data_IF_105851771229
#
_entry.id   IF_105851771229
#
_cell.length_a   1.000
_cell.length_b   1.000
_cell.length_c   1.000
_cell.angle_alpha   90.00
_cell.angle_beta   90.00
_cell.angle_gamma   90.00
#
_symmetry.space_group_name_H-M   'P 1'
#
loop_
_entity.id
_entity.type
_entity.pdbx_description
1 polymer ?
#
# COMPACT_ATOMS: atom_id res chain seq x y z
N UNK A 1 4.14 -30.64 -25.45
CA UNK A 1 4.59 -30.01 -24.03
C UNK A 1 5.78 -29.47 -24.05
N UNK A 2 6.65 -29.78 -24.06
CA UNK A 2 8.20 -29.84 -23.59
C UNK A 2 8.74 -28.64 -24.82
N UNK A 3 8.56 -29.23 -26.05
CA UNK A 3 8.43 -28.24 -27.04
C UNK A 3 8.18 -26.81 -27.30
N UNK A 4 6.69 -27.16 -26.68
CA UNK A 4 6.23 -25.67 -26.82
C UNK A 4 6.81 -24.43 -25.38
N UNK A 5 6.96 -25.21 -24.41
CA UNK A 5 7.32 -24.69 -23.11
C UNK A 5 9.21 -23.43 -23.99
N UNK A 6 9.77 -25.11 -24.14
CA UNK A 6 11.34 -24.48 -25.12
C UNK A 6 11.10 -23.46 -26.06
N UNK A 7 10.37 -23.56 -26.97
CA UNK A 7 10.14 -22.44 -27.99
C UNK A 7 9.93 -21.27 -27.31
N UNK A 8 8.72 -21.30 -26.37
CA UNK A 8 8.52 -19.54 -26.00
C UNK A 8 9.62 -19.35 -25.21
N UNK A 9 10.57 -20.21 -24.08
CA UNK A 9 11.92 -19.68 -23.29
C UNK A 9 12.77 -19.54 -23.72
N UNK A 10 13.12 -20.01 -25.26
CA UNK A 10 14.29 -19.33 -26.24
C UNK A 10 13.50 -18.14 -26.56
N UNK A 11 12.42 -17.84 -26.78
CA UNK A 11 12.17 -16.61 -27.37
C UNK A 11 13.02 -15.31 -26.97
N UNK A 12 13.57 -14.16 -27.54
CA UNK A 12 14.21 -13.31 -27.58
C UNK A 12 13.13 -12.25 -26.95
N UNK A 13 13.46 -12.10 -25.30
CA UNK A 13 12.66 -10.98 -24.29
C UNK A 13 13.19 -9.00 -24.85
N UNK A 14 12.47 -8.80 -25.01
CA UNK A 14 12.64 -7.02 -25.14
C UNK A 14 13.14 -6.66 -23.93
N UNK A 15 12.87 -7.12 -22.80
CA UNK A 15 13.55 -7.32 -21.79
C UNK A 15 14.62 -7.05 -21.32
N UNK A 16 15.35 -6.51 -20.49
CA UNK A 16 17.10 -6.88 -19.91
C UNK A 16 16.84 -7.41 -18.41
N UNK A 17 16.07 -6.64 -17.82
CA UNK A 17 15.88 -7.37 -16.85
C UNK A 17 14.13 -6.64 -16.16
N UNK A 18 13.07 -7.64 -16.39
CA UNK A 18 11.82 -7.07 -15.80
C UNK A 18 11.81 -6.91 -14.45
N UNK A 19 12.57 -7.37 -13.55
CA UNK A 19 12.30 -7.15 -12.10
C UNK A 19 12.50 -5.49 -11.86
N UNK A 20 12.95 -4.77 -12.43
CA UNK A 20 12.77 -3.49 -12.16
C UNK A 20 11.62 -2.42 -12.41
N UNK A 21 11.05 -3.43 -13.05
CA UNK A 21 9.43 -2.72 -13.12
C UNK A 21 8.50 -3.29 -11.88
N UNK A 22 8.49 -4.14 -11.27
CA UNK A 22 8.36 -4.48 -10.15
C UNK A 22 8.16 -3.48 -8.74
N UNK A 23 7.19 -3.71 -7.91
CA UNK A 23 7.03 -2.80 -6.70
C UNK A 23 8.28 -2.82 -5.62
N UNK A 24 8.73 -4.32 -5.59
CA UNK A 24 9.45 -4.35 -4.58
C UNK A 24 11.22 -4.16 -5.03
N UNK A 25 10.93 -3.66 -6.07
CA UNK A 25 12.62 -3.01 -6.84
C UNK A 25 12.44 -1.76 -6.05
N UNK A 26 13.71 -1.28 -5.26
CA UNK A 26 13.79 0.11 -4.80
C UNK A 26 15.39 0.60 -5.61
N UNK A 27 15.13 1.36 -6.69
CA UNK A 27 16.39 2.26 -6.80
C UNK A 27 17.08 3.25 -6.52
N UNK A 28 18.33 3.02 -6.85
CA UNK A 28 19.46 4.18 -6.11
C UNK A 28 19.19 5.35 -5.75
N UNK A 29 18.08 5.85 -7.02
CA UNK A 29 18.34 7.03 -7.10
C UNK A 29 16.54 7.65 -7.55
N UNK A 30 15.74 8.37 -6.47
CA UNK A 30 14.37 8.16 -6.58
C UNK A 30 13.94 9.62 -7.38
N UNK A 31 13.97 9.52 -8.39
CA UNK A 31 13.43 11.64 -8.97
C UNK A 31 11.93 11.26 -7.92
N UNK A 32 12.15 13.14 -8.04
CA UNK A 32 11.32 13.97 -7.36
C UNK A 32 10.85 13.63 -6.09
N UNK A 33 11.84 13.11 -4.92
CA UNK A 33 11.06 12.55 -3.85
C UNK A 33 13.01 13.01 -2.91
N UNK A 34 13.17 14.24 -3.55
CA UNK A 34 14.78 14.43 -2.43
C UNK A 34 14.61 15.20 -1.41
N UNK A 35 13.06 16.48 -1.04
CA UNK A 35 12.78 16.54 -0.13
C UNK A 35 12.35 15.94 0.78
N UNK A 36 12.02 14.90 0.62
CA UNK A 36 11.23 13.63 1.86
C UNK A 36 12.41 12.96 1.84
N UNK A 37 13.31 12.89 1.16
CA UNK A 37 14.87 12.16 2.10
C UNK A 37 15.54 13.09 2.57
N UNK A 38 15.87 14.38 2.49
CA UNK A 38 15.97 15.39 3.88
C UNK A 38 15.36 15.92 4.49
N UNK A 39 13.96 15.60 4.44
CA UNK A 39 12.99 16.03 5.71
C UNK A 39 13.39 14.84 6.48
N UNK A 40 13.25 12.96 6.25
CA UNK A 40 13.69 12.45 6.85
C UNK A 40 15.05 12.55 7.65
N UNK A 41 15.71 12.97 6.78
CA UNK A 41 17.60 13.11 7.27
C UNK A 41 17.45 14.55 8.62
N UNK A 42 16.77 15.20 8.52
CA UNK A 42 16.65 16.39 9.61
C UNK A 42 16.14 15.38 10.84
N UNK A 43 14.94 14.79 10.27
CA UNK A 43 14.39 14.69 11.65
C UNK A 43 15.32 13.40 12.12
N UNK A 44 15.91 12.85 11.60
CA UNK A 44 16.62 11.19 12.28
C UNK A 44 18.20 11.68 12.65
N UNK A 45 17.89 13.07 12.42
CA UNK A 45 19.95 13.65 12.39
C UNK A 45 20.70 13.29 13.55
N UNK A 46 19.13 13.73 15.36
CA UNK A 46 19.36 13.67 16.62
C UNK A 46 20.36 12.62 16.62
N UNK A 47 19.70 11.06 15.87
CA UNK A 47 19.99 10.02 16.05
C UNK A 47 21.73 9.55 16.05
N UNK A 48 22.32 10.16 15.29
CA UNK A 48 23.32 10.28 14.94
C UNK A 48 24.23 11.50 16.00
N UNK A 49 23.95 12.89 16.09
CA UNK A 49 24.45 13.26 16.94
C UNK A 49 24.68 13.16 17.89
N UNK A 50 23.45 12.48 18.75
CA UNK A 50 23.23 12.38 20.49
C UNK A 50 22.57 11.05 21.04
N UNK A 51 23.47 9.28 19.53
CA UNK A 51 22.72 8.67 19.86
C UNK A 51 22.42 7.85 21.55
N UNK A 52 21.05 7.71 21.30
CA UNK A 52 20.47 6.84 22.67
C UNK A 52 19.57 7.78 23.22
N UNK A 53 19.76 9.15 22.86
CA UNK A 53 18.94 10.69 23.90
C UNK A 53 17.77 10.77 23.59
N UNK A 54 17.00 10.62 22.40
CA UNK A 54 15.42 10.38 22.43
C UNK A 54 15.57 9.73 21.35
N UNK A 55 14.10 8.79 21.29
CA UNK A 55 13.13 8.01 20.28
C UNK A 55 12.60 8.62 19.47
N UNK A 56 13.25 9.13 18.15
CA UNK A 56 12.25 9.96 16.84
C UNK A 56 11.08 8.82 16.31
N UNK A 57 10.00 9.72 16.24
CA UNK A 57 8.78 9.19 15.05
C UNK A 57 8.97 9.93 13.81
N UNK A 58 8.72 9.81 13.01
CA UNK A 58 8.23 10.24 11.32
C UNK A 58 6.77 9.88 10.95
N UNK A 59 6.09 10.61 10.36
CA UNK A 59 5.01 10.05 9.67
C UNK A 59 4.54 10.35 8.32
N UNK A 60 4.96 9.57 7.39
CA UNK A 60 4.82 9.48 5.78
C UNK A 60 3.28 9.69 5.17
N UNK A 61 3.03 10.46 4.65
CA UNK A 61 1.18 10.27 4.25
C UNK A 61 1.56 10.64 3.00
N UNK A 62 0.47 10.36 2.08
CA UNK A 62 -0.04 10.41 1.19
C UNK A 62 -0.78 8.98 0.13
N UNK A 63 -1.69 9.39 -0.70
CA UNK A 63 -1.91 8.38 -1.97
C UNK A 63 -0.92 7.33 -2.21
N UNK A 64 -1.74 6.24 -2.70
CA UNK A 64 -0.84 4.83 -2.38
C UNK A 64 -0.17 5.06 -4.25
N UNK A 65 1.09 4.80 -4.37
CA UNK A 65 2.07 4.85 -5.48
C UNK A 65 2.77 6.03 -5.40
N UNK A 66 2.98 6.55 -4.57
CA UNK A 66 3.70 8.10 -4.08
C UNK A 66 4.84 7.65 -3.87
N UNK A 67 5.37 7.03 -3.69
CA UNK A 67 6.64 6.65 -3.44
C UNK A 67 6.80 6.18 -2.01
N UNK A 68 5.85 6.45 -0.91
CA UNK A 68 7.03 6.49 0.68
C UNK A 68 7.24 5.24 0.93
N UNK A 69 7.01 3.99 0.68
CA UNK A 69 7.72 2.83 0.81
C UNK A 69 8.89 2.80 0.34
N UNK A 70 8.87 3.38 -1.34
CA UNK A 70 10.90 3.62 -1.96
C UNK A 70 11.30 4.28 -0.70
N UNK A 71 10.99 5.20 -0.52
CA UNK A 71 11.25 6.24 0.04
C UNK A 71 12.15 5.82 1.36
N UNK A 72 11.26 5.58 2.31
CA UNK A 72 11.10 5.09 3.67
C UNK A 72 12.59 4.11 3.47
N UNK A 73 12.40 2.58 2.53
CA UNK A 73 13.84 1.38 2.10
C UNK A 73 14.88 2.58 1.98
N UNK A 74 14.97 3.31 0.99
CA UNK A 74 16.20 3.93 0.58
C UNK A 74 16.74 5.20 2.05
N UNK A 75 15.98 5.57 2.26
CA UNK A 75 16.43 6.13 3.28
C UNK A 75 17.16 5.21 4.70
N UNK A 76 16.42 4.22 4.80
CA UNK A 76 16.85 3.32 6.21
C UNK A 76 18.30 3.06 5.40
N UNK A 77 18.24 2.60 4.21
CA UNK A 77 19.54 1.74 3.94
C UNK A 77 20.51 2.67 3.68
N UNK A 78 20.54 4.10 3.52
CA UNK A 78 21.73 4.95 3.40
C UNK A 78 22.10 5.45 4.97
N UNK A 79 20.72 5.79 5.47
CA UNK A 79 21.23 5.84 6.73
C UNK A 79 21.91 4.68 7.83
N UNK A 80 21.80 3.58 7.69
CA UNK A 80 22.45 2.61 8.42
C UNK A 80 23.88 2.34 7.70
N UNK A 81 23.59 2.40 6.41
CA UNK A 81 25.35 3.21 6.14
C UNK A 81 26.37 4.17 6.52
N UNK A 82 25.81 5.44 6.70
CA UNK A 82 26.34 6.75 6.86
C UNK A 82 26.39 6.95 8.89
N UNK A 83 25.62 5.97 9.38
CA UNK A 83 25.48 5.65 10.95
C UNK A 83 26.90 4.68 11.33
N UNK A 84 26.86 3.67 10.23
CA UNK A 84 28.17 2.76 10.34
C UNK A 84 29.77 3.65 10.21
N UNK A 85 29.63 4.43 9.44
CA UNK A 85 31.09 5.06 9.00
C UNK A 85 31.28 6.50 10.01
N UNK A 86 30.23 6.46 10.96
CA UNK A 86 30.16 7.28 12.32
C UNK A 86 30.42 6.45 13.70
N UNK A 87 30.78 4.89 13.23
CA UNK A 87 30.85 4.36 14.09
C UNK A 87 29.59 3.93 15.29
N UNK A 88 28.40 4.38 14.53
CA UNK A 88 26.95 4.27 14.95
C UNK A 88 26.17 2.73 14.54
N UNK A 89 25.91 1.81 15.30
CA UNK A 89 25.11 0.79 14.58
C UNK A 89 23.78 1.08 14.92
N UNK A 90 23.23 1.22 13.77
CA UNK A 90 21.72 1.62 13.51
C UNK A 90 21.20 0.58 12.51
N UNK A 91 19.84 0.09 12.94
CA UNK A 91 19.51 -1.64 12.18
C UNK A 91 18.53 -1.01 11.96
N UNK A 92 17.74 -0.82 10.41
CA UNK A 92 16.89 -0.11 9.70
C UNK A 92 16.03 -1.67 9.39
N UNK A 93 14.30 -1.47 9.85
CA UNK A 93 14.00 -2.87 9.88
C UNK A 93 12.51 -2.51 9.25
N UNK A 94 12.01 -2.72 8.01
CA UNK A 94 11.01 -2.76 7.51
C UNK A 94 9.90 -3.92 7.81
N UNK A 95 8.66 -3.40 8.30
CA UNK A 95 7.66 -4.23 8.24
C UNK A 95 6.60 -3.55 8.02
N UNK A 96 5.75 -4.77 7.19
CA UNK A 96 4.74 -4.42 6.37
C UNK A 96 3.58 -4.85 7.26
N UNK A 97 2.55 -3.76 7.94
CA UNK A 97 1.50 -3.99 8.72
C UNK A 97 0.01 -4.77 8.08
N UNK A 98 0.02 -4.76 6.48
CA UNK A 98 -1.06 -5.32 6.19
C UNK A 98 -0.45 -6.85 5.86
N UNK A 99 0.70 -7.46 6.25
CA UNK A 99 0.74 -8.73 5.62
C UNK A 99 1.13 -9.07 7.84
N UNK A 100 1.72 -8.04 8.39
CA UNK A 100 1.53 -8.61 9.60
C UNK A 100 0.79 -7.81 10.43
N UNK A 101 -0.56 -7.62 10.68
CA UNK A 101 -1.37 -7.37 11.06
C UNK A 101 -1.83 -7.08 12.88
N UNK A 102 -1.00 -7.97 13.33
CA UNK A 102 -1.00 -8.36 15.08
C UNK A 102 0.50 -8.24 15.22
N UNK A 103 0.54 -7.48 16.34
CA UNK A 103 1.37 -6.70 17.38
C UNK A 103 2.93 -7.80 17.53
N UNK A 104 2.03 -9.22 17.20
CA UNK A 104 2.72 -9.98 17.99
C UNK A 104 3.96 -10.00 16.15
N UNK A 105 3.28 -10.25 15.11
CA UNK A 105 3.91 -10.76 14.20
C UNK A 105 4.86 -9.67 13.47
N UNK A 106 4.40 -8.32 14.12
CA UNK A 106 5.32 -7.12 13.71
C UNK A 106 6.58 -6.93 14.79
N UNK A 107 5.98 -7.63 16.10
CA UNK A 107 7.19 -7.98 16.98
C UNK A 107 8.57 -9.04 16.62
N UNK A 108 8.12 -9.64 16.10
CA UNK A 108 8.56 -11.02 15.75
C UNK A 108 9.00 -10.93 14.09
N UNK A 109 8.95 -10.18 13.76
CA UNK A 109 9.94 -9.69 12.51
C UNK A 109 10.37 -8.65 12.91
N UNK A 110 10.46 -7.78 13.65
CA UNK A 110 11.57 -6.91 14.51
C UNK A 110 12.44 -7.62 14.94
N UNK A 111 12.28 -8.64 15.72
CA UNK A 111 13.38 -9.53 16.70
C UNK A 111 13.87 -10.54 15.00
N UNK A 112 13.66 -11.21 14.41
CA UNK A 112 14.08 -11.55 13.28
C UNK A 112 15.28 -11.36 11.84
N UNK A 113 15.36 -9.45 12.44
CA UNK A 113 15.72 -9.02 11.23
C UNK A 113 16.90 -8.03 12.50
N UNK A 114 16.44 -8.12 13.61
CA UNK A 114 17.66 -7.17 14.57
C UNK A 114 18.62 -8.89 15.09
N UNK A 115 18.15 -10.08 15.62
CA UNK A 115 18.77 -10.62 15.71
C UNK A 115 18.15 -12.41 15.39
N UNK A 116 18.59 -12.95 14.40
CA UNK A 116 17.83 -14.64 14.39
C UNK A 116 18.17 -15.60 15.72
N UNK A 117 18.95 -15.34 16.64
CA UNK A 117 18.98 -15.82 18.04
C UNK A 117 18.15 -15.77 19.12
N UNK A 118 17.14 -14.77 18.71
CA UNK A 118 15.64 -14.12 19.55
C UNK A 118 14.87 -15.33 19.39
N UNK A 119 14.30 -15.69 19.86
CA UNK A 119 13.24 -17.10 20.02
C UNK A 119 11.99 -16.91 19.43
N UNK A 120 11.67 -16.92 18.17
CA UNK A 120 10.51 -16.58 17.29
C UNK A 120 8.80 -17.44 17.93
N UNK A 121 9.05 -18.44 19.28
CA UNK A 121 7.59 -18.56 19.39
C UNK A 121 8.01 -18.62 21.39
N UNK A 122 7.09 -18.56 21.94
CA UNK A 122 6.89 -18.86 23.67
C UNK A 122 6.68 -17.50 24.05
N UNK A 123 7.23 -16.11 23.43
CA UNK A 123 7.39 -14.95 23.77
C UNK A 123 5.95 -14.31 23.79
N UNK A 124 5.18 -13.66 24.50
CA UNK A 124 4.08 -12.12 24.84
C UNK A 124 4.87 -11.51 23.73
N UNK A 125 4.07 -10.90 23.07
CA UNK A 125 4.74 -9.14 22.36
C UNK A 125 5.39 -8.49 22.98
N UNK A 126 5.05 -7.92 24.73
CA UNK A 126 5.97 -7.19 25.65
C UNK A 126 7.17 -7.82 25.72
N UNK A 127 7.34 -9.14 25.96
CA UNK A 127 8.08 -10.12 26.50
C UNK A 127 9.51 -9.65 25.28
N UNK A 128 9.03 -10.21 24.30
CA UNK A 128 9.95 -10.10 23.20
C UNK A 128 10.32 -8.46 22.77
N UNK A 129 9.30 -7.87 23.19
CA UNK A 129 9.85 -6.25 22.79
C UNK A 129 11.40 -5.90 24.06
N UNK A 130 11.16 -6.77 25.15
CA UNK A 130 12.06 -6.70 26.41
C UNK A 130 13.26 -7.15 26.01
N UNK A 131 13.49 -8.46 25.12
CA UNK A 131 14.58 -9.22 24.71
C UNK A 131 14.80 -8.27 23.58
N UNK A 132 14.34 -7.83 22.66
CA UNK A 132 14.54 -7.20 21.86
C UNK A 132 15.86 -6.09 22.36
N UNK A 133 14.86 -5.25 23.44
CA UNK A 133 15.67 -3.89 23.63
C UNK A 133 17.09 -4.65 24.26
N UNK A 134 17.18 -5.86 25.18
CA UNK A 134 18.20 -6.25 25.64
C UNK A 134 19.14 -6.36 24.93
N UNK A 135 19.24 -7.33 23.74
CA UNK A 135 19.66 -7.09 22.47
C UNK A 135 20.32 -6.11 22.18
N UNK A 136 20.09 -5.30 21.81
CA UNK A 136 20.42 -3.72 21.86
C UNK A 136 21.39 -3.11 22.69
N UNK A 137 20.98 -3.22 23.69
CA UNK A 137 21.78 -2.82 25.17
C UNK A 137 22.71 -3.00 25.12
N UNK A 138 22.88 -5.14 25.01
CA UNK A 138 24.10 -5.39 25.13
C UNK A 138 24.90 -5.33 24.02
N UNK A 139 24.62 -5.08 22.86
CA UNK A 139 25.66 -4.55 21.52
C UNK A 139 25.66 -3.10 21.23
N UNK A 140 25.19 -2.46 22.55
CA UNK A 140 25.52 -0.68 21.39
C UNK A 140 24.58 -0.39 20.43
N UNK A 141 23.64 -1.09 19.69
CA UNK A 141 22.38 -0.76 19.21
C UNK A 141 21.34 0.29 18.92
N UNK A 142 20.82 0.17 18.09
CA UNK A 142 19.95 1.40 17.67
C UNK A 142 18.58 0.52 16.34
N UNK A 143 17.57 1.35 16.65
CA UNK A 143 16.83 0.11 15.60
C UNK A 143 16.24 1.43 15.06
N UNK A 144 16.08 1.38 13.56
CA UNK A 144 15.28 2.38 13.14
C UNK A 144 14.13 1.84 12.71
N UNK A 145 12.53 1.74 13.14
CA UNK A 145 11.87 0.97 12.22
C UNK A 145 10.67 1.18 11.82
N UNK A 146 10.36 1.05 9.85
CA UNK A 146 9.38 1.51 9.29
C UNK A 146 8.19 0.65 9.39
N UNK A 147 7.12 1.13 10.25
CA UNK A 147 5.85 0.32 9.72
C UNK A 147 5.10 0.94 8.35
N UNK A 148 5.42 0.01 7.84
CA UNK A 148 4.48 -0.11 6.03
C UNK A 148 2.81 -0.65 6.66
N UNK A 149 2.28 0.81 5.78
CA UNK A 149 0.80 0.68 6.04
C UNK A 149 0.20 0.00 7.02
N UNK A 150 1.15 1.20 8.16
CA UNK A 150 0.79 0.99 9.92
C UNK A 150 -1.12 1.48 10.02
N UNK A 151 -1.59 2.23 9.08
CA UNK A 151 -2.99 2.27 9.02
C UNK A 151 -3.76 0.89 9.19
N UNK A 152 -3.41 0.10 8.98
CA UNK A 152 -3.86 -1.67 8.94
C UNK A 152 -3.76 -2.00 10.37
N UNK A 153 -2.75 -1.70 10.93
CA UNK A 153 -2.24 -2.10 12.81
C UNK A 153 -3.27 -1.75 13.40
N UNK A 154 -3.69 -0.15 13.20
CA UNK A 154 -4.84 0.60 13.75
C UNK A 154 -5.98 0.32 13.62
N UNK A 155 -6.35 -0.33 13.08
CA UNK A 155 -7.93 -0.86 12.06
C UNK A 155 -8.31 -2.00 12.42
N UNK A 156 -7.68 -3.02 12.59
CA UNK A 156 -7.20 -4.63 12.74
C UNK A 156 -7.03 -4.89 13.80
N UNK A 157 -6.27 -4.17 15.14
CA UNK A 157 -5.58 -4.77 15.84
C UNK A 157 -7.01 -4.82 16.92
N UNK A 158 -7.48 -5.53 17.94
CA UNK A 158 -8.07 -5.75 18.87
C UNK A 158 -7.35 -4.49 20.15
N UNK A 159 -6.05 -4.66 20.27
CA UNK A 159 -5.50 -4.04 21.24
C UNK A 159 -4.93 -2.87 20.84
N UNK A 160 -4.45 -1.83 21.81
CA UNK A 160 -3.30 -0.55 21.33
C UNK A 160 -2.44 -0.72 21.33
N UNK A 161 -2.29 -2.13 20.31
CA UNK A 161 -1.17 -2.73 19.71
C UNK A 161 0.34 -1.89 19.12
N UNK A 162 -0.18 -0.99 18.42
CA UNK A 162 0.46 0.82 18.00
C UNK A 162 0.87 1.16 19.19
N UNK A 163 -0.14 1.42 19.64
CA UNK A 163 0.18 2.32 21.28
C UNK A 163 1.55 1.79 21.47
N UNK A 164 1.38 0.13 22.36
CA UNK A 164 2.33 -0.42 23.20
C UNK A 164 3.49 0.05 22.14
N UNK A 165 3.65 -0.58 21.09
CA UNK A 165 4.67 -0.87 20.08
C UNK A 165 5.69 1.12 20.57
N UNK A 166 4.53 2.15 20.36
CA UNK A 166 5.11 3.36 20.16
C UNK A 166 5.71 4.30 21.40
N UNK A 167 4.99 3.21 22.73
CA UNK A 167 5.13 3.63 24.10
C UNK A 167 6.23 2.93 24.72
N UNK A 168 6.65 2.18 24.10
CA UNK A 168 7.61 1.67 24.86
C UNK A 168 9.23 2.35 25.15
N UNK A 169 9.09 3.18 24.31
CA UNK A 169 10.31 4.33 24.31
C UNK A 169 10.13 5.46 25.63
N UNK A 170 8.81 5.30 26.23
CA UNK A 170 8.59 5.77 27.44
C UNK A 170 8.57 5.68 28.59
N UNK A 171 8.79 3.92 28.51
CA UNK A 171 8.42 3.43 29.96
C UNK A 171 10.07 3.47 30.04
N UNK A 172 11.08 3.46 29.22
CA UNK A 172 12.58 3.67 29.66
C UNK A 172 13.61 5.09 29.95
N UNK A 173 12.49 5.96 30.33
CA UNK A 173 13.24 7.66 30.34
C UNK A 173 14.19 7.64 30.64
N UNK A 174 15.10 7.07 31.94
CA UNK A 174 16.31 6.87 32.08
C UNK A 174 17.60 6.23 31.20
N UNK A 175 16.44 5.04 30.35
CA UNK A 175 17.51 4.36 29.60
C UNK A 175 17.90 4.90 28.02
N UNK A 176 19.11 4.33 27.44
CA UNK A 176 19.06 4.59 26.38
C UNK A 176 17.51 5.07 25.47
N UNK A 177 17.27 5.10 24.77
CA UNK A 177 16.30 4.88 23.91
C UNK A 177 16.93 4.22 22.09
N UNK A 178 16.49 2.78 22.28
CA UNK A 178 16.85 1.95 21.34
C UNK A 178 16.06 2.04 20.02
N UNK A 179 14.82 2.46 20.09
CA UNK A 179 13.75 2.71 19.22
C UNK A 179 13.55 3.79 18.27
N UNK A 180 13.63 3.82 17.48
CA UNK A 180 12.90 5.00 16.15
C UNK A 180 12.08 4.58 14.96
N UNK A 181 11.06 4.98 15.20
CA UNK A 181 9.72 5.01 13.90
C UNK A 181 9.66 5.69 12.95
N UNK A 182 9.47 5.22 11.76
CA UNK A 182 9.09 5.57 10.55
C UNK A 182 7.36 5.03 10.37
N UNK A 183 6.32 6.10 10.39
CA UNK A 183 4.96 5.60 9.92
C UNK A 183 4.64 5.95 8.70
N UNK A 184 4.28 4.34 8.11
CA UNK A 184 3.71 4.75 6.41
C UNK A 184 2.35 4.71 6.45
N UNK A 185 1.44 5.88 5.94
CA UNK A 185 0.01 5.53 6.51
C UNK A 185 -0.34 6.33 4.81
N UNK A 186 -2.05 6.13 4.15
CA UNK A 186 -2.37 6.40 3.39
C UNK A 186 -2.85 8.16 3.73
N UNK A 187 -3.25 8.56 4.60
CA UNK A 187 -4.02 9.26 5.26
C UNK A 187 -4.39 9.87 6.50
N UNK A 188 -4.64 10.57 7.41
CA UNK A 188 -4.45 10.72 8.30
C UNK A 188 -5.88 10.53 9.58
N UNK A 189 -6.76 9.92 8.54
CA UNK A 189 -7.84 9.69 9.06
C UNK A 189 -8.03 8.37 10.54
N UNK A 190 -7.15 7.97 10.23
CA UNK A 190 -7.03 7.16 11.36
C UNK A 190 -6.32 7.19 12.83
N UNK A 191 -5.73 8.44 12.62
CA UNK A 191 -5.01 9.20 14.30
C UNK A 191 -5.86 9.44 15.04
N UNK A 192 -6.73 10.04 14.77
CA UNK A 192 -7.99 9.97 16.35
C UNK A 192 -8.71 8.78 16.61
N UNK A 193 -7.93 7.77 16.29
CA UNK A 193 -8.36 6.20 17.46
C UNK A 193 -7.19 6.26 18.39
N UNK A 194 -6.19 6.76 18.00
CA UNK A 194 -4.81 6.96 18.63
C UNK A 194 -4.40 7.85 19.72
N UNK A 195 -3.82 7.48 21.12
CA UNK A 195 -4.06 8.65 22.11
C UNK A 195 -3.37 9.30 21.72
N UNK A 196 -4.14 11.10 22.37
CA UNK A 196 -3.51 12.08 21.88
C UNK A 196 -2.14 12.86 22.39
N UNK A 197 -1.62 12.13 23.17
CA UNK A 197 -0.16 11.60 22.84
C UNK A 197 0.56 11.66 21.96
N UNK A 198 0.53 10.83 21.56
CA UNK A 198 1.01 9.74 20.41
C UNK A 198 0.77 10.83 19.36
N UNK A 199 -0.14 11.27 18.75
CA UNK A 199 -1.22 11.67 17.75
C UNK A 199 -0.36 13.43 17.36
N UNK A 200 0.18 13.53 18.97
CA UNK A 200 0.50 15.31 18.64
C UNK A 200 2.07 14.61 18.98
N UNK A 201 3.38 14.09 19.29
CA UNK A 201 4.14 13.56 18.78
C UNK A 201 4.11 13.16 17.24
N UNK A 202 3.65 12.66 16.70
CA UNK A 202 3.62 11.85 15.30
C UNK A 202 3.41 13.03 14.22
N UNK A 203 2.42 14.29 14.88
CA UNK A 203 1.63 15.41 14.04
C UNK A 203 2.85 16.19 13.44
N UNK A 204 3.88 16.19 14.83
CA UNK A 204 5.13 17.29 14.41
C UNK A 204 6.39 17.01 13.56
N UNK A 205 6.61 15.79 12.79
CA UNK A 205 7.49 15.05 11.82
C UNK A 205 6.35 14.51 10.37
N UNK A 206 5.60 15.23 10.26
CA UNK A 206 5.05 15.22 8.95
C UNK A 206 5.73 15.39 7.73
N UNK A 207 6.38 13.93 6.76
CA UNK A 207 6.54 14.49 5.78
C UNK A 207 5.44 13.44 4.48
N UNK A 208 5.11 15.00 3.66
CA UNK A 208 3.69 14.76 2.96
C UNK A 208 4.23 14.30 1.28
N UNK A 209 3.65 13.44 0.49
CA UNK A 209 3.81 13.06 -0.65
C UNK A 209 2.33 13.28 -1.40
N UNK A 210 3.05 14.23 -2.19
CA UNK A 210 1.28 14.43 -3.26
C UNK A 210 1.72 13.29 -4.01
N UNK A 211 0.24 13.29 -5.00
CA UNK A 211 0.56 12.50 -6.18
C UNK A 211 1.26 12.90 -7.55
N UNK A 212 2.03 12.04 -8.30
CA UNK A 212 3.14 12.56 -9.26
C UNK A 212 2.21 13.16 -10.44
N UNK A 213 2.70 14.57 -10.76
CA UNK A 213 2.62 15.01 -12.12
C UNK A 213 2.98 14.51 -13.29
N UNK A 214 2.45 14.17 -14.37
CA UNK A 214 2.88 13.25 -16.18
C UNK A 214 4.28 13.65 -16.10
N UNK A 215 5.27 14.97 -15.80
CA UNK A 215 6.21 15.22 -15.90
C UNK A 215 7.16 13.87 -14.65
N UNK A 216 6.84 14.31 -14.20
CA UNK A 216 7.51 13.35 -13.19
C UNK A 216 6.67 12.01 -13.04
N UNK A 217 5.71 11.26 -13.26
CA UNK A 217 6.04 9.92 -13.85
C UNK A 217 6.48 9.84 -14.76
N UNK A 218 7.11 10.60 -15.64
CA UNK A 218 7.53 10.45 -17.25
C UNK A 218 9.21 10.10 -16.71
N UNK A 219 9.83 10.81 -15.73
CA UNK A 219 11.24 10.89 -15.54
C UNK A 219 11.26 9.43 -14.64
N UNK A 220 10.35 9.18 -13.74
CA UNK A 220 10.34 7.82 -13.10
C UNK A 220 10.36 6.19 -14.13
N UNK A 221 9.63 6.29 -15.06
CA UNK A 221 9.58 5.68 -16.01
C UNK A 221 10.67 5.57 -16.72
N UNK A 222 10.81 6.53 -17.28
CA UNK A 222 12.18 6.06 -18.33
C UNK A 222 13.32 5.75 -17.46
N UNK A 223 13.54 6.19 -16.05
CA UNK A 223 14.70 5.68 -15.78
C UNK A 223 14.48 4.16 -15.33
N UNK A 224 13.21 3.74 -15.27
CA UNK A 224 12.57 1.93 -15.04
C UNK A 224 13.27 1.82 -16.32
N UNK A 225 12.96 1.99 -17.42
CA UNK A 225 12.82 1.82 -18.53
C UNK A 225 14.59 1.35 -18.95
N UNK A 226 15.36 2.36 -18.78
CA UNK A 226 16.64 2.10 -19.01
C UNK A 226 17.23 1.20 -18.02
N UNK A 227 16.95 0.46 -17.20
CA UNK A 227 17.15 -0.13 -15.95
C UNK A 227 16.70 -2.09 -16.91
N UNK A 228 15.22 -1.61 -17.26
CA UNK A 228 14.48 -2.51 -17.48
C UNK A 228 14.63 -3.90 -18.91
N UNK A 229 14.65 -2.49 -20.17
CA UNK A 229 14.46 -2.43 -21.48
C UNK A 229 16.15 -2.82 -22.01
N UNK A 230 15.99 -3.76 -22.97
CA UNK A 230 17.39 -3.22 -24.06
C UNK A 230 17.34 -1.76 -24.60
N UNK A 231 18.61 -1.33 -24.86
CA UNK A 231 18.68 0.19 -25.51
C UNK A 231 17.67 0.03 -26.62
N UNK A 232 16.95 1.40 -26.62
CA UNK A 232 15.88 1.56 -27.73
C UNK A 232 14.78 0.77 -27.86
N UNK A 233 14.18 -0.22 -26.87
CA UNK A 233 13.46 -1.02 -26.78
C UNK A 233 11.98 -0.46 -26.34
N UNK A 234 12.04 0.78 -25.57
CA UNK A 234 10.57 1.95 -25.34
C UNK A 234 10.70 2.59 -26.08
N UNK A 235 10.08 3.51 -26.94
CA UNK A 235 9.82 4.76 -27.49
C UNK A 235 9.35 5.71 -27.20
N UNK A 236 10.19 6.92 -27.29
CA UNK A 236 9.89 8.16 -26.03
C UNK A 236 7.99 8.85 -26.40
N UNK A 237 7.42 8.35 -27.46
CA UNK A 237 5.88 8.77 -27.31
C UNK A 237 5.07 7.05 -26.62
N UNK A 238 5.98 6.36 -26.16
CA UNK A 238 5.32 5.25 -25.35
C UNK A 238 5.26 5.86 -23.68
N UNK A 239 6.55 6.29 -23.54
CA UNK A 239 6.25 7.20 -21.94
C UNK A 239 5.87 7.94 -21.81
N UNK A 240 5.68 8.76 -22.96
CA UNK A 240 4.93 9.91 -22.95
C UNK A 240 3.04 10.02 -22.43
N UNK A 241 3.11 8.88 -23.59
CA UNK A 241 1.81 8.32 -23.45
C UNK A 241 0.92 7.67 -21.91
N UNK A 242 1.96 6.74 -21.48
CA UNK A 242 1.87 5.95 -19.88
C UNK A 242 2.25 7.39 -19.19
N UNK A 243 2.92 8.59 -19.02
CA UNK A 243 2.99 9.67 -18.13
C UNK A 243 1.52 10.58 -17.88
N UNK A 244 0.99 10.69 -19.30
CA UNK A 244 -0.03 11.34 -19.21
C UNK A 244 -1.42 10.57 -18.82
N UNK A 245 -1.58 9.12 -19.23
CA UNK A 245 -2.33 8.25 -18.47
C UNK A 245 -1.93 8.38 -17.12
N UNK A 246 -1.23 8.40 -16.18
CA UNK A 246 -0.86 7.88 -14.73
C UNK A 246 -0.95 9.65 -14.39
N UNK A 247 -0.51 10.87 -14.67
CA UNK A 247 0.26 12.08 -14.01
C UNK A 247 -1.25 12.47 -13.65
N UNK A 248 -1.49 13.27 -12.39
CA UNK A 248 -2.56 13.84 -11.80
C UNK A 248 -3.12 15.13 -12.67
N UNK A 249 -2.02 15.75 -13.49
CA UNK A 249 -2.23 16.88 -13.91
C UNK A 249 -3.03 16.81 -15.11
N UNK A 250 -2.68 15.44 -15.57
CA UNK A 250 -3.76 14.73 -16.94
C UNK A 250 -5.11 14.20 -16.53
N UNK A 251 -6.12 14.31 -15.35
CA UNK A 251 -6.67 13.23 -14.97
C UNK A 251 -6.20 11.87 -14.78
N UNK A 252 -4.77 11.43 -14.59
CA UNK A 252 -4.69 10.16 -14.10
C UNK A 252 -5.04 10.40 -12.69
N UNK A 253 -4.26 9.29 -11.32
CA UNK A 253 -4.53 8.66 -10.09
C UNK A 253 -3.12 9.83 -9.76
N UNK A 254 -2.11 10.31 -10.66
CA UNK A 254 -0.56 10.26 -9.82
C UNK A 254 0.21 8.94 -9.03
N UNK A 255 0.11 8.01 -9.85
CA UNK A 255 0.31 6.37 -9.27
C UNK A 255 1.75 5.93 -10.15
N UNK A 256 2.99 5.86 -9.39
CA UNK A 256 4.06 5.81 -10.50
C UNK A 256 3.70 4.04 -10.18
N UNK A 257 3.09 2.97 -9.70
CA UNK A 257 2.99 2.26 -9.34
C UNK A 257 2.25 1.64 -10.67
N UNK A 258 0.63 2.14 -11.32
CA UNK A 258 0.39 2.23 -12.00
C UNK A 258 0.84 2.36 -13.52
N UNK A 259 1.61 3.22 -13.31
CA UNK A 259 2.61 4.08 -14.82
C UNK A 259 3.76 2.64 -14.99
N UNK A 260 4.31 2.08 -13.81
CA UNK A 260 5.40 0.80 -13.85
C UNK A 260 4.63 -0.40 -14.50
N UNK A 261 3.45 -0.37 -14.07
CA UNK A 261 2.49 -1.91 -14.42
C UNK A 261 2.23 -1.77 -16.43
N UNK A 262 1.55 -0.14 -16.35
CA UNK A 262 0.92 -0.09 -17.89
C UNK A 262 2.59 -0.45 -18.50
N UNK A 263 3.94 0.01 -18.29
CA UNK A 263 5.13 -0.02 -19.18
C UNK A 263 5.29 -1.55 -19.00
N UNK A 264 5.16 -2.84 -17.94
CA UNK A 264 5.60 -3.63 -17.99
C UNK A 264 4.57 -4.57 -18.93
N UNK A 265 3.19 -4.12 -18.83
CA UNK A 265 2.38 -5.09 -19.62
C UNK A 265 2.66 -4.41 -21.37
N UNK A 266 2.72 -3.45 -21.53
CA UNK A 266 3.19 -2.68 -22.93
C UNK A 266 4.60 -3.72 -23.04
N UNK A 267 5.24 -3.94 -22.49
CA UNK A 267 6.80 -4.64 -22.68
C UNK A 267 6.28 -6.26 -23.30
N UNK A 268 5.39 -6.66 -22.44
CA UNK A 268 4.96 -7.89 -22.65
C UNK A 268 3.79 -7.90 -23.98
N UNK A 269 3.43 -7.15 -24.36
CA UNK A 269 2.71 -7.24 -25.93
C UNK A 269 3.59 -7.11 -26.87
N UNK A 270 4.09 -6.46 -26.70
CA UNK A 270 5.60 -5.94 -27.80
C UNK A 270 6.68 -7.24 -27.67
N UNK A 271 6.57 -7.86 -26.88
CA UNK A 271 6.94 -9.20 -26.62
C UNK A 271 6.73 -10.46 -27.50
N UNK A 272 5.23 -10.44 -26.96
CA UNK A 272 4.09 -11.28 -27.61
C UNK A 272 3.91 -11.18 -29.25
N UNK A 273 4.05 -9.87 -29.68
CA UNK A 273 3.84 -9.73 -31.04
C UNK A 273 5.79 -9.79 -31.63
N UNK A 274 7.07 -10.18 -30.85
CA UNK A 274 8.14 -10.12 -31.31
C UNK A 274 8.51 -8.87 -32.36
N UNK A 275 7.86 -7.84 -31.71
CA UNK A 275 8.23 -6.55 -31.80
C UNK A 275 10.03 -5.79 -31.18
N UNK A 276 10.44 -5.47 -31.81
CA UNK A 276 11.77 -5.06 -31.03
C UNK A 276 11.32 -3.44 -30.38
N UNK A 277 10.04 -2.80 -29.98
CA UNK A 277 10.24 -1.38 -29.60
C UNK A 277 8.81 -1.48 -29.19
N UNK A 278 8.24 -1.05 -28.01
CA UNK A 278 7.13 -0.86 -27.27
C UNK A 278 6.80 0.55 -28.12
N UNK A 279 5.52 0.48 -28.51
CA UNK A 279 4.94 1.47 -29.45
C UNK A 279 3.68 2.73 -28.44
N UNK A 280 3.12 3.01 -28.47
CA UNK A 280 1.99 3.86 -28.13
C UNK A 280 0.69 3.05 -27.91
N UNK A 281 0.78 1.96 -28.98
CA UNK A 281 -0.12 0.85 -29.42
C UNK A 281 -0.33 0.24 -28.24
N UNK A 282 0.71 -0.52 -27.95
CA UNK A 282 1.25 -1.45 -26.98
C UNK A 282 0.43 -1.06 -25.42
N UNK A 283 0.99 0.50 -24.83
CA UNK A 283 0.67 0.94 -24.01
C UNK A 283 -1.37 0.89 -24.14
N UNK A 284 -1.77 1.12 -25.29
CA UNK A 284 -3.59 1.49 -25.29
C UNK A 284 -4.04 0.56 -25.04
N UNK A 285 -2.85 -0.90 -25.41
CA UNK A 285 -3.59 -2.33 -25.20
C UNK A 285 -3.66 -2.54 -23.66
N UNK A 286 -2.25 -2.35 -23.28
CA UNK A 286 -2.30 -2.25 -21.75
C UNK A 286 -3.35 -1.69 -21.17
N UNK A 287 -3.64 -0.60 -21.28
CA UNK A 287 -4.52 0.41 -20.29
C UNK A 287 -5.83 -0.35 -20.69
N UNK A 288 -6.22 -1.04 -21.70
CA UNK A 288 -7.65 -1.81 -21.61
C UNK A 288 -7.70 -3.04 -20.91
N UNK A 289 -6.94 -3.54 -20.18
CA UNK A 289 -6.36 -4.91 -19.38
C UNK A 289 -6.06 -4.43 -17.90
N UNK A 290 -5.80 -3.49 -17.68
CA UNK A 290 -5.52 -2.34 -16.42
C UNK A 290 -6.56 -1.52 -15.86
N UNK A 291 -7.38 -2.26 -15.13
CA UNK A 291 -8.63 -1.72 -14.24
C UNK A 291 -7.53 -0.60 -13.22
N UNK A 292 -7.80 0.63 -13.00
CA UNK A 292 -7.40 0.91 -12.14
C UNK A 292 -8.16 0.32 -10.98
N UNK A 293 -7.37 0.66 -10.50
CA UNK A 293 -6.51 -0.44 -9.17
C UNK A 293 -8.28 -0.40 -8.04
N UNK A 294 -9.23 -1.33 -8.26
CA UNK A 294 -9.45 -2.19 -7.34
C UNK A 294 -8.28 -2.80 -6.42
N UNK A 295 -7.73 -2.16 -5.38
CA UNK A 295 -7.40 -3.17 -4.61
C UNK A 295 -7.91 -4.22 -3.90
N UNK A 296 -7.64 -5.33 -5.01
CA UNK A 296 -8.09 -6.82 -5.21
C UNK A 296 -7.90 -7.43 -3.84
N UNK A 297 -6.74 -7.09 -3.04
CA UNK A 297 -6.29 -7.70 -1.82
C UNK A 297 -6.92 -7.05 -0.76
N UNK A 298 -7.53 -6.02 -1.04
CA UNK A 298 -8.87 -5.04 -0.14
C UNK A 298 -9.88 -6.20 0.75
N UNK A 299 -10.24 -6.98 -0.64
CA UNK A 299 -11.48 -7.29 -1.04
C UNK A 299 -11.51 -8.83 -0.36
N UNK A 300 -10.17 -9.55 -0.58
CA UNK A 300 -9.68 -10.22 0.68
C UNK A 300 -10.02 -10.72 1.78
N UNK A 301 -9.66 -9.53 2.21
CA UNK A 301 -9.98 -9.27 3.41
C UNK A 301 -11.16 -9.10 4.39
N UNK A 302 -12.47 -8.21 3.03
CA UNK A 302 -12.96 -7.73 3.83
C UNK A 302 -14.39 -9.49 4.37
N UNK A 303 -15.24 -9.17 5.27
CA UNK A 303 -15.91 -10.13 5.99
C UNK A 303 -17.12 -10.51 4.92
N UNK A 304 -17.31 -11.74 5.19
CA UNK A 304 -18.51 -12.54 3.98
C UNK A 304 -19.43 -11.63 3.62
N UNK A 305 -20.13 -10.69 4.87
CA UNK A 305 -21.37 -9.94 4.70
C UNK A 305 -21.08 -8.96 4.15
N UNK A 306 -19.70 -8.36 4.16
CA UNK A 306 -19.49 -6.94 3.09
C UNK A 306 -18.83 -7.16 1.74
N UNK A 307 -18.39 -8.94 1.81
CA UNK A 307 -17.83 -8.93 0.23
C UNK A 307 -19.56 -9.33 -0.30
N UNK A 308 -20.72 -9.82 0.21
CA UNK A 308 -21.88 -9.98 -0.02
C UNK A 308 -22.62 -8.94 -0.29
N UNK A 309 -22.55 -7.42 0.21
CA UNK A 309 -23.20 -6.16 0.02
C UNK A 309 -22.06 -5.43 -0.92
N UNK A 310 -21.01 -5.86 -1.32
CA UNK A 310 -19.88 -5.36 -2.13
C UNK A 310 -20.68 -5.99 -3.59
N UNK A 311 -20.77 -7.13 -3.79
CA UNK A 311 -21.59 -7.89 -4.61
C UNK A 311 -23.21 -6.89 -5.71
N UNK A 312 -24.13 -6.68 -4.31
CA UNK A 312 -25.41 -6.66 -4.29
C UNK A 312 -24.79 -5.13 -5.10
N UNK A 313 -23.29 -4.39 -4.45
CA UNK A 313 -23.11 -3.07 -4.80
C UNK A 313 -23.07 -3.04 -6.67
N UNK A 314 -22.65 -3.70 -6.82
CA UNK A 314 -22.08 -4.22 -8.11
C UNK A 314 -23.62 -4.44 -9.33
N UNK A 315 -24.46 -5.65 -8.87
CA UNK A 315 -25.23 -6.05 -9.29
C UNK A 315 -26.24 -4.68 -9.45
N UNK A 316 -26.72 -3.85 -8.81
CA UNK A 316 -27.29 -2.71 -8.75
C UNK A 316 -27.05 -2.00 -9.46
N UNK A 317 -25.71 -1.50 -9.53
CA UNK A 317 -25.25 -0.80 -10.22
C UNK A 317 -25.66 -1.06 -12.08
N UNK A 318 -24.82 -2.00 -12.41
CA UNK A 318 -25.33 -2.45 -13.46
C UNK A 318 -26.42 -3.11 -14.24
N UNK A 319 -27.59 -3.23 -13.34
CA UNK A 319 -28.81 -3.13 -13.34
C UNK A 319 -29.70 -1.97 -13.75
N UNK A 320 -29.14 -0.92 -13.01
CA UNK A 320 -29.56 0.48 -13.05
C UNK A 320 -29.02 1.31 -14.07
N UNK A 321 -27.65 0.90 -14.47
CA UNK A 321 -26.97 1.48 -15.59
C UNK A 321 -27.11 2.98 -15.13
N UNK A 322 -26.78 3.31 -13.53
CA UNK A 322 -26.48 4.60 -12.87
C UNK A 322 -25.38 4.84 -12.42
N UNK A 323 -24.55 6.07 -12.56
CA UNK A 323 -23.30 5.99 -12.06
C UNK A 323 -23.12 6.42 -10.60
N UNK A 324 -24.61 6.21 -9.93
CA UNK A 324 -25.21 6.29 -8.76
C UNK A 324 -26.21 4.97 -8.05
N UNK A 325 -26.27 4.73 -6.95
CA UNK A 325 -27.24 3.74 -6.52
C UNK A 325 -27.93 4.13 -4.96
N UNK A 326 -29.21 4.27 -4.84
CA UNK A 326 -29.21 4.57 -3.03
C UNK A 326 -29.28 3.43 -2.56
N UNK A 327 -29.05 3.62 -1.44
CA UNK A 327 -28.44 2.36 -0.03
C UNK A 327 -30.24 1.47 -0.49
N UNK A 328 -31.02 2.10 -0.27
CA UNK A 328 -32.05 0.91 -0.23
C UNK A 328 -32.59 0.34 -1.46
N UNK A 329 -32.14 0.79 -2.40
CA UNK A 329 -31.51 -0.18 -3.87
C UNK A 329 -30.77 -1.61 -3.40
N UNK A 330 -29.78 -1.03 -3.14
CA UNK A 330 -28.55 -1.66 -2.74
C UNK A 330 -29.24 -2.86 -1.08
N UNK A 331 -29.80 -2.67 -0.45
CA UNK A 331 -30.25 -3.07 0.65
C UNK A 331 -31.33 -4.31 -0.01
N UNK A 332 -32.17 -3.81 -1.12
CA UNK A 332 -33.33 -4.99 -1.73
C UNK A 332 -31.99 -5.91 -1.96
N UNK A 333 -30.80 -5.29 -3.24
CA UNK A 333 -30.38 -6.81 -3.89
C UNK A 333 -29.42 -7.29 -2.96
N UNK A 334 -28.95 -6.72 -1.61
CA UNK A 334 -28.08 -7.91 -0.56
C UNK A 334 -29.17 -8.46 -0.27
N UNK A 335 -30.36 -8.79 0.18
CA UNK A 335 -30.76 -9.44 0.45
C UNK A 335 -31.00 -10.55 -0.81
N UNK A 336 -31.49 -10.19 -1.82
CA UNK A 336 -31.41 -11.40 -3.04
C UNK A 336 -29.91 -12.00 -2.77
N UNK A 337 -28.80 -11.63 -2.90
CA UNK A 337 -27.76 -11.82 -2.92
C UNK A 337 -27.82 -12.85 -1.63
N UNK A 338 -27.62 -12.74 -0.58
CA UNK A 338 -27.52 -13.32 0.52
C UNK A 338 -28.20 -14.50 0.47
N UNK A 339 -29.54 -14.47 -0.20
CA UNK A 339 -30.70 -15.98 -0.60
C UNK A 339 -29.44 -16.88 -1.08
N UNK A 340 -28.97 -16.20 -2.58
CA UNK A 340 -28.53 -17.02 -3.57
C UNK A 340 -27.07 -17.75 -2.74
N UNK A 341 -26.55 -17.04 -1.90
CA UNK A 341 -25.63 -17.44 -1.24
C UNK A 341 -25.88 -18.29 0.22
N UNK A 342 -27.10 -18.48 0.25
CA UNK A 342 -27.49 -19.02 1.98
C UNK A 342 -26.96 -18.52 2.92
N UNK A 343 -26.57 -17.31 3.12
CA UNK A 343 -26.73 -16.41 4.70
C UNK A 343 -27.69 -15.85 4.61
N UNK A 344 -28.01 -15.43 5.76
CA UNK A 344 -28.93 -14.71 6.40
C UNK A 344 -28.77 -13.10 6.39
N UNK A 345 -29.66 -12.45 5.71
CA UNK A 345 -29.65 -10.51 5.09
C UNK A 345 -29.62 -10.02 6.65
N UNK A 346 -28.40 -9.51 7.17
CA UNK A 346 -28.27 -8.65 8.05
C UNK A 346 -29.63 -7.43 8.17
N UNK A 347 -29.57 -6.70 9.23
CA UNK A 347 -30.19 -5.51 9.92
C UNK A 347 -29.79 -4.47 8.93
N UNK A 348 -30.53 -3.38 8.51
CA UNK A 348 -30.15 -2.14 8.28
C UNK A 348 -29.20 -1.43 8.83
N UNK A 349 -28.79 -1.31 10.11
CA UNK A 349 -28.13 -0.70 10.68
C UNK A 349 -26.42 -1.22 10.39
N UNK A 350 -26.68 -2.99 10.94
CA UNK A 350 -25.55 -3.75 10.74
C UNK A 350 -24.80 -3.54 9.03
N UNK A 351 -25.91 -3.03 7.88
CA UNK A 351 -26.03 -3.37 6.70
C UNK A 351 -25.09 -1.47 6.67
N UNK A 352 -25.38 -0.52 7.22
CA UNK A 352 -24.57 0.62 7.30
C UNK A 352 -23.76 0.39 7.76
N UNK A 353 -23.42 0.40 8.82
CA UNK A 353 -21.78 -0.45 9.30
C UNK A 353 -21.03 -1.05 8.19
N UNK A 354 -21.47 -1.87 7.47
CA UNK A 354 -20.87 -2.56 6.35
C UNK A 354 -20.48 -1.31 5.49
N UNK A 355 -21.58 -0.53 5.12
CA UNK A 355 -21.65 0.77 3.76
C UNK A 355 -20.47 1.85 4.41
N UNK A 356 -20.20 1.94 5.91
CA UNK A 356 -19.11 2.99 6.34
C UNK A 356 -17.68 2.44 6.11
N UNK A 357 -17.59 1.05 6.63
CA UNK A 357 -16.33 0.45 6.17
C UNK A 357 -16.02 0.22 4.85
N UNK A 358 -16.95 -0.72 3.84
CA UNK A 358 -16.22 -0.26 2.74
C UNK A 358 -15.82 1.62 2.01
N UNK A 359 -16.78 2.37 2.22
CA UNK A 359 -16.33 4.05 2.09
C UNK A 359 -14.86 4.19 2.90
N UNK A 360 -14.69 3.75 3.97
CA UNK A 360 -13.09 3.77 5.05
C UNK A 360 -11.75 3.32 4.38
N UNK A 361 -12.19 1.99 3.57
CA UNK A 361 -11.64 1.12 2.88
C UNK A 361 -11.58 1.62 1.63
N UNK A 362 -11.82 2.49 0.98
CA UNK A 362 -11.63 3.48 -0.13
C UNK A 362 -12.22 2.46 -1.51
N UNK A 363 -12.99 1.01 -0.95
CA UNK A 363 -13.47 0.63 -2.69
C UNK A 363 -14.97 1.17 -3.21
N UNK A 364 -15.72 1.93 -2.20
CA UNK A 364 -17.25 2.95 -2.49
C UNK A 364 -16.73 4.15 -2.07
N UNK A 365 -17.28 4.98 -2.75
CA UNK A 365 -17.86 6.26 -2.63
C UNK A 365 -19.23 6.67 -1.89
N UNK A 366 -19.51 7.64 -1.26
CA UNK A 366 -20.60 7.71 -0.85
C UNK A 366 -20.76 8.98 -1.15
N UNK A 367 -22.04 9.48 -1.30
CA UNK A 367 -22.72 11.12 -1.05
C UNK A 367 -24.30 10.80 -0.91
N UNK A 368 -24.42 12.40 -0.79
CA UNK A 368 -25.94 12.62 -0.13
C UNK A 368 -26.74 12.55 -1.86
N UNK A 369 -28.13 12.16 -1.75
CA UNK A 369 -28.81 12.75 -2.79
C UNK A 369 -28.87 14.01 -3.03
N UNK A 370 -29.58 14.33 -3.77
CA UNK A 370 -29.64 16.35 -4.60
C UNK A 370 -31.21 16.04 -4.51
N UNK A 371 -31.29 17.16 -5.45
CA UNK A 371 -33.09 17.04 -6.39
C UNK A 371 -33.11 16.35 -7.44
N UNK A 372 -34.38 15.61 -6.82
CA UNK A 372 -34.77 14.40 -7.65
C UNK A 372 -35.08 13.29 -6.97
N UNK A 373 -34.69 13.30 -5.63
CA UNK A 373 -34.92 11.94 -4.92
C UNK A 373 -36.04 12.51 -4.08
N UNK A 374 -37.04 11.45 -3.93
CA UNK A 374 -37.79 11.41 -2.73
C UNK A 374 -36.90 11.09 -1.03
N UNK A 375 -36.90 12.38 -0.39
CA UNK A 375 -35.99 12.82 0.43
C UNK A 375 -34.49 12.60 0.40
N UNK A 376 -33.83 12.59 1.81
CA UNK A 376 -32.42 12.54 1.84
C UNK A 376 -32.06 10.85 1.90
N UNK A 377 -31.21 11.02 0.73
CA UNK A 377 -30.52 9.22 1.03
C UNK A 377 -29.02 9.35 0.61
N UNK A 378 -28.39 7.93 0.86
CA UNK A 378 -26.96 8.02 0.89
C UNK A 378 -27.09 7.37 -0.92
N UNK A 379 -26.45 7.84 -1.68
CA UNK A 379 -25.96 7.21 -3.37
C UNK A 379 -24.96 6.90 -2.87
N UNK A 380 -24.33 5.89 -3.65
CA UNK A 380 -23.35 4.49 -3.53
C UNK A 380 -23.20 4.47 -5.01
N UNK A 381 -21.95 4.35 -5.03
CA UNK A 381 -21.19 4.15 -6.01
C UNK A 381 -19.64 3.48 -5.71
N UNK A 382 -19.05 2.85 -7.17
CA UNK A 382 -17.16 2.85 -6.89
C UNK A 382 -16.67 3.99 -7.39
N UNK A 383 -15.34 3.28 -6.71
CA UNK A 383 -14.80 5.41 -6.66
C UNK A 383 -13.60 4.66 -7.92
N UNK A 384 -13.49 3.44 -8.23
CA UNK A 384 -12.04 3.74 -9.48
C UNK A 384 -12.50 2.24 -10.03
N UNK A 385 -13.10 1.08 -10.36
CA UNK A 385 -13.23 0.12 -10.54
C UNK A 385 -14.47 -0.24 -11.44
N UNK A 386 -15.24 -0.80 -12.46
CA UNK A 386 -15.77 -1.11 -13.60
C UNK A 386 -17.21 -2.09 -12.71
N UNK A 387 -17.90 -1.97 -12.78
CA UNK A 387 -18.95 -2.89 -12.10
C UNK A 387 -19.03 -4.42 -12.02
N UNK A 388 -18.94 -4.69 -13.42
CA UNK A 388 -18.31 -5.93 -13.91
C UNK A 388 -17.32 -6.77 -13.58
N UNK A 389 -16.04 -5.77 -13.42
CA UNK A 389 -14.89 -6.68 -12.56
C UNK A 389 -15.43 -6.83 -11.26
N UNK A 390 -15.37 -5.45 -10.83
CA UNK A 390 -16.27 -6.05 -9.17
C UNK A 390 -17.02 -7.58 -8.93
N UNK A 391 -17.83 -7.27 -9.66
CA UNK A 391 -18.67 -8.72 -9.59
C UNK A 391 -18.01 -9.71 -9.99
N UNK A 392 -17.49 -9.93 -11.07
CA UNK A 392 -16.76 -11.49 -11.39
C UNK A 392 -15.65 -11.59 -9.99
N UNK A 393 -15.01 -10.46 -10.02
CA UNK A 393 -13.55 -10.76 -8.52
C UNK A 393 -14.12 -11.45 -6.83
N UNK A 394 -15.75 -10.37 -7.10
CA UNK A 394 -16.12 -11.15 -5.69
C UNK A 394 -16.84 -12.19 -5.70
N UNK A 395 -17.18 -12.65 -6.68
CA UNK A 395 -18.32 -14.02 -7.06
C UNK A 395 -16.73 -15.27 -6.94
N UNK A 396 -15.85 -14.75 -7.59
CA UNK A 396 -14.70 -15.85 -7.35
C UNK A 396 -13.99 -15.86 -6.12
N UNK A 397 -13.96 -14.55 -5.34
CA UNK A 397 -13.69 -15.23 -3.78
C UNK A 397 -14.25 -15.50 -2.77
N UNK A 398 -15.70 -15.49 -3.37
CA UNK A 398 -16.91 -15.77 -2.61
C UNK A 398 -16.88 -17.68 -2.78
N UNK A 399 -16.81 -18.01 -3.85
CA UNK A 399 -16.97 -19.42 -4.32
C UNK A 399 -15.55 -20.21 -3.27
N UNK A 400 -14.27 -19.39 -3.62
CA UNK A 400 -13.28 -20.17 -3.11
C UNK A 400 -13.00 -20.08 -1.94
N UNK A 401 -13.93 -19.17 -1.14
CA UNK A 401 -14.30 -19.22 0.42
C UNK A 401 -15.08 -20.43 0.83
N UNK A 402 -16.26 -20.79 0.32
CA UNK A 402 -17.90 -21.56 0.23
C UNK A 402 -17.49 -22.70 -0.33
N UNK A 403 -16.36 -23.35 -1.01
CA UNK A 403 -15.81 -24.20 -1.30
C UNK A 403 -17.01 -24.69 -2.51
N UNK A 404 -17.57 -23.78 -3.18
CA UNK A 404 -18.44 -24.10 -4.81
C UNK A 404 -17.48 -23.61 -5.93
#
# INVERSE_FOLDING_TARGET
VFEIIKKELERSSIFKDESKLFPDYVPEYLPHRSEQLRALARIFRVLIDRPGSVSQKALLIGPVGTGKTAVSKRFGIEFEKYAKEKGIVIRYVHVNCHKDRRLFLVMRRIASEISPAIPNRGLAPQEMMHVVKQVLDDKDWYALVALDEADYLIRYSEDEALYDLLRITEEYVEDKQRFSFILIMRDTSVLPALDASITSVLMHNIVKFEPYTSEQIHDIIEQRAELAFKEGAVSSEALKLIADIAGVDMGGPGDARYALELLWRAGKYAENESATLVTPDHVRRAKRDIHPSLRMDLVGDLTKHEKLLLLAIARALKRTQRAYVPVGVVEREYRLVCEEWGERPRRHTQVWSYVQNLKKVGIISTRISGPGYRGKTTLISFQDAPTNVIEKYVEEVLRRETGR
#
